data_IF_939797974382
#
_entry.id   IF_939797974382
#
_cell.length_a   1.000
_cell.length_b   1.000
_cell.length_c   1.000
_cell.angle_alpha   90.00
_cell.angle_beta   90.00
_cell.angle_gamma   90.00
#
_symmetry.space_group_name_H-M   'P 1'
#
loop_
_entity.id
_entity.type
_entity.pdbx_description
1 polymer ?
#
# COMPACT_ATOMS: atom_id res chain seq x y z
N UNK A 1 -38.91 7.05 29.82
CA UNK A 1 -38.52 7.83 28.72
C UNK A 1 -37.14 7.34 28.97
N UNK A 2 -36.52 7.10 28.27
CA UNK A 2 -35.13 7.11 27.86
C UNK A 2 -34.20 8.36 27.00
N UNK A 3 -33.78 9.45 28.04
CA UNK A 3 -33.05 10.55 27.39
C UNK A 3 -32.21 9.72 26.85
N UNK A 4 -32.23 10.17 25.19
CA UNK A 4 -30.81 10.57 24.68
C UNK A 4 -30.18 11.50 24.78
N UNK A 5 -28.67 11.18 25.31
CA UNK A 5 -27.83 12.06 25.26
C UNK A 5 -26.96 11.24 24.51
N UNK A 6 -26.95 12.16 23.49
CA UNK A 6 -25.26 12.08 22.61
C UNK A 6 -24.13 12.85 23.73
N UNK A 7 -23.13 11.25 23.63
CA UNK A 7 -21.77 12.14 24.09
C UNK A 7 -21.75 13.67 23.39
N UNK A 8 -21.21 14.88 23.96
CA UNK A 8 -20.57 15.91 23.37
C UNK A 8 -19.54 15.54 22.77
N UNK A 9 -19.34 16.35 21.38
CA UNK A 9 -17.90 16.15 20.89
C UNK A 9 -16.72 16.49 21.52
N UNK A 10 -15.57 15.79 21.80
CA UNK A 10 -14.78 16.04 22.87
C UNK A 10 -13.76 17.24 22.17
N UNK A 11 -12.78 18.60 22.59
CA UNK A 11 -12.71 19.59 22.26
C UNK A 11 -11.14 18.53 22.00
N UNK A 12 -10.40 19.34 20.64
CA UNK A 12 -9.01 19.33 20.25
C UNK A 12 -8.24 18.47 21.58
N UNK A 13 -8.30 19.67 22.11
CA UNK A 13 -7.31 19.67 23.94
C UNK A 13 -8.11 18.86 24.31
N UNK A 14 -9.19 18.49 24.67
CA UNK A 14 -9.32 16.63 25.65
C UNK A 14 -9.14 15.91 24.99
N UNK A 15 -9.03 15.91 23.14
CA UNK A 15 -8.00 14.78 22.64
C UNK A 15 -6.38 14.55 23.05
N UNK A 16 -6.13 15.32 22.82
CA UNK A 16 -4.50 15.53 23.32
C UNK A 16 -4.34 15.51 24.18
N UNK A 17 -5.26 16.25 25.34
CA UNK A 17 -5.08 15.30 27.18
C UNK A 17 -4.88 13.69 27.38
N UNK A 18 -6.25 13.49 26.56
CA UNK A 18 -6.34 12.12 26.76
C UNK A 18 -4.88 11.30 25.88
N UNK A 19 -5.01 11.50 24.62
CA UNK A 19 -3.53 10.88 24.14
C UNK A 19 -2.25 11.00 24.83
N UNK A 20 -2.02 12.02 25.48
CA UNK A 20 -0.99 12.29 26.24
C UNK A 20 -1.12 11.66 27.90
N UNK A 21 -2.02 11.34 27.98
CA UNK A 21 -2.12 10.26 29.39
C UNK A 21 -2.55 9.12 29.09
N UNK A 22 -2.60 8.70 27.94
CA UNK A 22 -2.26 7.11 27.79
C UNK A 22 -0.71 7.18 27.36
N UNK A 23 0.10 7.80 26.65
CA UNK A 23 1.27 7.64 26.46
C UNK A 23 1.95 7.61 27.81
N UNK A 24 1.47 8.73 28.80
CA UNK A 24 1.76 8.18 30.34
C UNK A 24 2.17 7.01 31.06
N UNK A 25 0.79 6.85 30.75
CA UNK A 25 0.21 5.47 31.23
C UNK A 25 1.12 4.31 30.38
N UNK A 26 1.31 4.13 29.29
CA UNK A 26 2.17 3.26 28.46
C UNK A 26 3.53 3.38 28.87
N UNK A 27 4.38 4.64 29.75
CA UNK A 27 5.81 4.86 30.24
C UNK A 27 5.99 4.67 31.64
N UNK A 28 4.68 4.69 32.54
CA UNK A 28 4.71 4.45 33.63
C UNK A 28 4.52 3.54 34.59
N UNK A 29 4.38 2.13 33.24
CA UNK A 29 4.17 0.86 33.88
C UNK A 29 5.14 -0.41 33.42
N UNK A 30 6.15 -0.09 32.93
CA UNK A 30 7.16 -0.37 32.24
C UNK A 30 7.89 -1.87 33.02
N UNK A 31 7.98 -1.34 34.69
CA UNK A 31 8.15 -2.65 35.44
C UNK A 31 6.82 -3.36 35.61
N UNK A 32 5.69 -3.13 35.79
CA UNK A 32 4.44 -4.01 36.00
C UNK A 32 4.70 -5.00 34.56
N UNK A 33 4.63 -4.91 33.55
CA UNK A 33 5.03 -5.22 32.22
C UNK A 33 5.17 -6.25 32.01
N UNK A 34 6.78 -6.74 32.70
CA UNK A 34 7.65 -7.76 32.33
C UNK A 34 7.12 -9.11 33.24
N UNK A 35 6.27 -8.56 34.34
CA UNK A 35 5.41 -9.80 34.50
C UNK A 35 3.81 -10.37 34.36
N UNK A 36 3.61 -9.47 33.07
CA UNK A 36 2.48 -10.03 32.69
C UNK A 36 2.11 -9.86 30.98
N UNK A 37 3.81 -10.24 30.53
CA UNK A 37 3.88 -10.57 28.78
C UNK A 37 4.05 -11.94 28.75
N UNK A 38 3.10 -13.00 29.29
CA UNK A 38 3.28 -13.96 28.86
C UNK A 38 1.88 -14.36 28.54
N UNK A 39 0.59 -13.16 28.58
CA UNK A 39 -0.53 -13.52 28.46
C UNK A 39 -0.98 -12.68 27.43
N UNK A 40 -1.07 -13.11 26.05
CA UNK A 40 -1.79 -12.89 24.90
C UNK A 40 -3.11 -11.97 25.41
N UNK A 41 -3.26 -10.86 25.04
CA UNK A 41 -4.38 -9.81 25.09
C UNK A 41 -5.73 -10.83 24.74
N UNK A 42 -7.09 -11.38 25.72
CA UNK A 42 -8.24 -11.99 24.58
C UNK A 42 -8.47 -11.21 23.09
N UNK A 43 -9.34 -11.97 22.38
CA UNK A 43 -9.55 -11.19 21.61
C UNK A 43 -10.58 -10.38 21.89
N UNK A 44 -11.74 -10.85 22.48
CA UNK A 44 -12.66 -9.68 23.21
C UNK A 44 -12.51 -8.04 23.65
N UNK A 45 -11.09 -8.32 24.70
CA UNK A 45 -10.38 -6.93 24.64
C UNK A 45 -9.80 -6.33 23.62
N UNK A 46 -9.21 -7.12 22.59
CA UNK A 46 -8.49 -6.57 20.92
C UNK A 46 -9.62 -5.87 20.59
N UNK A 47 -10.70 -6.69 20.05
CA UNK A 47 -11.86 -5.90 19.66
C UNK A 47 -12.76 -4.84 20.02
N UNK A 48 -12.91 -4.75 21.19
CA UNK A 48 -13.13 -3.41 22.41
C UNK A 48 -11.89 -2.84 21.79
N UNK A 49 -11.02 -2.28 21.98
CA UNK A 49 -9.92 -1.46 21.55
C UNK A 49 -10.03 -1.33 20.19
N UNK A 50 -10.18 -2.41 19.29
CA UNK A 50 -10.54 -1.08 17.96
C UNK A 50 -11.57 -0.64 17.57
N UNK A 51 -12.46 -1.37 18.04
CA UNK A 51 -13.79 -0.71 17.86
C UNK A 51 -13.57 0.80 18.98
N UNK A 52 -13.28 1.43 19.64
CA UNK A 52 -12.92 2.44 20.59
C UNK A 52 -11.35 3.48 19.63
N UNK A 53 -10.62 2.72 19.40
CA UNK A 53 -10.29 3.46 18.62
C UNK A 53 -10.80 4.21 17.53
N UNK A 54 -11.68 3.21 16.10
CA UNK A 54 -11.64 4.05 15.24
C UNK A 54 -12.85 4.71 15.80
N UNK A 55 -13.86 4.78 16.12
CA UNK A 55 -14.93 5.46 17.10
C UNK A 55 -14.90 6.53 17.11
N UNK A 56 -13.84 7.10 17.61
CA UNK A 56 -12.86 7.91 18.21
C UNK A 56 -12.23 8.77 17.35
N UNK A 57 -12.18 8.29 16.41
CA UNK A 57 -11.19 9.14 15.52
C UNK A 57 -9.97 8.86 16.15
N UNK A 58 -9.26 8.30 17.00
CA UNK A 58 -8.28 8.06 17.47
C UNK A 58 -6.98 7.87 16.35
N UNK A 59 -7.40 6.59 15.39
CA UNK A 59 -6.31 6.63 14.41
C UNK A 59 -5.88 7.82 13.57
N UNK A 60 -6.50 8.87 13.20
CA UNK A 60 -6.18 10.33 12.79
C UNK A 60 -5.06 10.90 13.68
N UNK A 61 -5.83 11.18 14.84
CA UNK A 61 -4.70 11.89 16.02
C UNK A 61 -4.04 11.42 16.17
N UNK A 62 -3.17 10.03 16.04
CA UNK A 62 -2.11 9.52 16.21
C UNK A 62 -1.49 9.49 15.19
N UNK A 63 -2.04 9.90 13.63
CA UNK A 63 -0.90 9.76 12.82
C UNK A 63 -0.59 11.19 12.78
N UNK A 64 -1.27 12.16 12.97
CA UNK A 64 -1.16 13.53 13.25
C UNK A 64 -0.03 13.83 14.06
N UNK A 65 0.13 13.07 15.25
CA UNK A 65 0.80 12.81 16.52
C UNK A 65 2.14 12.55 16.07
N UNK A 66 2.45 11.54 15.15
CA UNK A 66 3.55 10.52 15.20
C UNK A 66 4.89 11.11 14.92
N UNK A 67 4.87 12.51 13.43
CA UNK A 67 6.14 13.29 13.88
C UNK A 67 6.86 13.81 15.11
N UNK A 68 5.71 14.11 16.35
CA UNK A 68 5.96 14.98 17.41
C UNK A 68 6.63 13.34 18.43
N UNK A 69 6.91 12.40 17.66
CA UNK A 69 7.09 10.68 18.86
C UNK A 69 8.50 10.79 18.50
N UNK A 70 9.38 9.76 19.05
CA UNK A 70 10.71 9.41 18.97
C UNK A 70 10.35 8.20 18.02
N UNK A 71 11.82 7.42 17.72
CA UNK A 71 11.65 6.41 16.68
C UNK A 71 11.26 5.34 17.36
N UNK A 72 11.38 5.12 18.55
CA UNK A 72 10.62 3.84 19.44
C UNK A 72 9.63 3.77 19.27
N UNK A 73 9.02 4.61 19.65
CA UNK A 73 7.23 5.63 20.12
C UNK A 73 7.02 5.46 18.68
N UNK A 74 7.34 5.82 17.56
CA UNK A 74 6.75 5.22 15.99
C UNK A 74 6.76 3.99 15.41
N UNK A 75 7.60 3.33 16.02
CA UNK A 75 7.89 2.06 15.42
C UNK A 75 6.31 1.28 16.32
N UNK A 76 6.62 1.36 17.80
CA UNK A 76 5.53 0.93 18.81
C UNK A 76 3.79 1.01 17.87
N UNK A 77 4.13 2.37 17.68
CA UNK A 77 2.43 2.99 17.10
C UNK A 77 2.19 2.09 15.84
N UNK A 78 3.01 2.29 15.06
CA UNK A 78 2.70 1.43 13.30
C UNK A 78 2.80 0.15 13.83
N UNK A 79 3.10 -0.78 14.41
CA UNK A 79 3.02 -2.03 15.07
C UNK A 79 1.41 -2.16 15.64
N UNK A 80 1.07 -1.13 16.67
CA UNK A 80 -0.75 -1.08 17.37
C UNK A 80 -1.31 -1.12 16.11
N UNK A 81 -1.41 -0.35 14.87
CA UNK A 81 -1.85 0.15 13.79
C UNK A 81 -2.29 -0.85 13.35
N UNK A 82 -1.02 -1.61 13.00
CA UNK A 82 -1.06 -2.58 11.92
C UNK A 82 -2.09 -3.79 12.71
N UNK A 83 -1.98 -4.24 13.69
CA UNK A 83 -2.94 -4.88 14.69
C UNK A 83 -4.23 -4.72 14.61
N UNK A 84 -5.24 -3.35 15.22
CA UNK A 84 -5.84 -3.11 15.38
C UNK A 84 -6.73 -2.79 13.83
N UNK A 85 -6.09 -2.25 12.71
CA UNK A 85 -6.63 -2.65 11.70
C UNK A 85 -7.16 -3.98 11.04
N UNK A 86 -6.49 -5.19 11.73
CA UNK A 86 -6.66 -6.58 11.08
C UNK A 86 -8.14 -6.98 12.84
N UNK A 87 -8.31 -6.39 13.45
CA UNK A 87 -9.15 -7.01 14.11
C UNK A 87 -10.56 -7.15 13.66
N UNK A 88 -11.01 -8.22 14.29
CA UNK A 88 -12.34 -8.09 13.89
C UNK A 88 -13.83 -7.85 15.18
N UNK A 89 -14.88 -7.66 14.62
CA UNK A 89 -16.06 -7.18 16.05
C UNK A 89 -17.02 -8.17 15.25
N UNK A 90 -17.75 -9.25 15.96
CA UNK A 90 -18.86 -9.79 15.71
C UNK A 90 -18.36 -10.43 14.29
N UNK A 91 -17.19 -11.04 14.10
CA UNK A 91 -16.78 -11.48 12.76
C UNK A 91 -16.75 -10.17 11.19
N UNK A 92 -16.62 -9.27 11.46
CA UNK A 92 -16.49 -8.37 10.60
C UNK A 92 -15.03 -6.90 11.05
N UNK A 93 -14.69 -6.77 10.07
CA UNK A 93 -13.65 -5.72 9.86
C UNK A 93 -13.87 -5.04 10.37
N UNK A 94 -13.19 -3.80 11.44
CA UNK A 94 -13.85 -2.33 11.56
C UNK A 94 -13.33 -1.46 10.84
N UNK A 95 -12.06 -1.83 10.81
CA UNK A 95 -11.17 -0.28 9.39
C UNK A 95 -11.66 -0.14 8.54
N UNK A 96 -12.04 -1.17 7.75
CA UNK A 96 -13.08 -0.90 6.36
C UNK A 96 -13.80 0.24 6.48
N UNK A 97 -14.60 0.20 7.75
CA UNK A 97 -15.82 1.18 7.88
C UNK A 97 -15.74 2.32 8.10
N UNK A 98 -14.28 2.72 9.15
CA UNK A 98 -13.45 3.65 9.47
C UNK A 98 -13.36 4.74 8.20
N UNK A 99 -11.93 4.03 7.76
CA UNK A 99 -11.70 4.59 6.32
C UNK A 99 -11.96 4.88 5.26
N UNK A 100 -13.43 3.79 5.13
CA UNK A 100 -14.46 4.68 3.79
C UNK A 100 -14.65 6.18 4.23
N UNK A 101 -14.85 6.90 5.52
CA UNK A 101 -15.13 8.03 6.00
C UNK A 101 -13.76 8.90 6.32
N UNK A 102 -12.80 8.12 5.90
CA UNK A 102 -10.78 8.85 6.16
C UNK A 102 -10.79 8.52 5.19
N UNK A 103 -10.95 8.64 3.62
CA UNK A 103 -10.09 8.09 2.70
C UNK A 103 -8.82 9.37 2.62
N UNK A 104 -9.21 10.56 3.19
CA UNK A 104 -8.75 11.48 2.94
C UNK A 104 -6.85 11.43 4.24
N UNK A 105 -6.93 10.63 4.73
CA UNK A 105 -5.59 10.11 5.64
C UNK A 105 -4.70 9.86 4.42
N UNK A 106 -4.71 9.09 3.63
CA UNK A 106 -3.96 9.23 2.09
C UNK A 106 -3.23 10.14 1.92
N UNK A 107 -3.88 11.67 1.74
CA UNK A 107 -3.34 12.43 1.47
C UNK A 107 -2.65 13.32 2.73
N UNK A 108 -2.37 12.70 3.75
CA UNK A 108 -1.67 13.07 4.91
C UNK A 108 -0.54 11.94 4.33
N UNK A 109 -0.90 9.98 4.49
CA UNK A 109 0.40 9.54 4.54
C UNK A 109 1.53 9.70 3.37
N UNK A 110 0.82 9.59 2.40
CA UNK A 110 1.60 9.58 0.74
C UNK A 110 2.06 10.70 0.56
N UNK A 111 2.05 11.89 1.13
CA UNK A 111 3.04 13.15 0.78
C UNK A 111 4.39 13.14 1.85
N UNK A 112 3.87 12.41 2.91
CA UNK A 112 4.46 12.09 3.75
C UNK A 112 6.36 11.31 3.74
N UNK A 113 6.35 10.29 2.29
CA UNK A 113 7.71 9.73 2.12
C UNK A 113 8.29 10.72 1.56
N UNK A 114 8.27 12.28 1.48
CA UNK A 114 8.83 13.34 1.28
C UNK A 114 9.52 14.03 2.98
N UNK A 115 9.36 13.34 3.52
CA UNK A 115 9.82 13.65 5.05
C UNK A 115 10.39 12.47 5.58
N UNK A 116 12.10 12.79 5.21
CA UNK A 116 12.59 11.60 5.10
C UNK A 116 12.92 11.24 6.84
N UNK A 117 12.38 11.90 7.96
CA UNK A 117 12.35 11.00 9.57
C UNK A 117 11.22 10.46 9.36
N UNK A 118 9.63 10.90 8.91
CA UNK A 118 8.55 9.83 9.25
C UNK A 118 8.34 9.11 8.26
N UNK A 119 9.08 9.06 6.78
CA UNK A 119 8.72 8.31 5.53
C UNK A 119 8.48 6.78 5.28
N UNK A 120 9.47 6.27 6.61
CA UNK A 120 9.22 4.73 7.01
C UNK A 120 7.95 4.63 7.49
N UNK A 121 7.77 5.38 8.58
CA UNK A 121 6.39 5.27 9.56
C UNK A 121 5.45 5.37 8.82
N UNK A 122 4.83 6.54 7.74
CA UNK A 122 4.01 6.64 7.32
C UNK A 122 3.87 5.44 5.83
N UNK A 123 4.89 5.54 5.26
CA UNK A 123 5.10 4.29 4.62
C UNK A 123 4.12 2.85 5.39
N UNK A 124 5.12 2.17 6.34
CA UNK A 124 4.15 1.34 6.88
C UNK A 124 2.84 1.27 7.16
N UNK A 125 2.25 2.67 7.85
CA UNK A 125 0.90 2.72 7.93
C UNK A 125 0.13 2.67 6.59
N UNK A 126 0.60 3.40 5.56
CA UNK A 126 0.12 3.44 4.19
C UNK A 126 0.11 1.77 3.71
N UNK A 127 0.98 1.49 3.80
CA UNK A 127 0.40 -0.25 3.74
C UNK A 127 -0.69 -0.98 3.72
N UNK A 128 -0.42 -0.45 5.34
CA UNK A 128 -1.63 -1.27 5.82
C UNK A 128 -2.66 -0.63 5.73
N UNK A 129 -2.99 0.34 5.68
CA UNK A 129 -4.27 1.10 4.58
C UNK A 129 -4.90 0.43 3.81
N UNK A 130 -3.55 0.27 2.80
CA UNK A 130 -3.81 -0.31 1.48
C UNK A 130 -4.74 -1.69 1.47
N UNK A 131 -4.53 -2.63 2.12
CA UNK A 131 -4.82 -3.57 2.59
C UNK A 131 -6.32 -4.21 2.30
N UNK A 132 -6.80 -2.94 2.81
CA UNK A 132 -8.83 -2.80 2.36
C UNK A 132 -8.61 -2.28 0.86
N UNK A 133 -9.60 -2.72 0.40
CA UNK A 133 -10.13 -2.55 -0.84
C UNK A 133 -10.49 -1.28 -0.94
N UNK A 134 -11.06 -0.45 -0.12
CA UNK A 134 -11.35 0.73 -0.42
C UNK A 134 -10.77 1.95 -0.62
N UNK A 135 -9.21 1.83 -0.05
CA UNK A 135 -8.32 2.68 0.13
C UNK A 135 -7.74 2.25 -1.44
N UNK A 136 -7.16 1.01 -1.36
CA UNK A 136 -6.27 0.64 -2.87
C UNK A 136 -7.01 1.28 -3.84
N UNK A 137 -8.61 0.99 -4.18
CA UNK A 137 -9.72 1.63 -4.83
C UNK A 137 -9.41 3.39 -5.36
N UNK A 138 -9.19 3.84 -4.05
CA UNK A 138 -9.10 5.25 -3.96
C UNK A 138 -8.05 5.93 -4.05
N UNK A 139 -7.00 5.11 -3.94
CA UNK A 139 -5.43 5.16 -4.54
C UNK A 139 -5.53 5.08 -5.94
N UNK A 140 -6.12 3.88 -6.51
CA UNK A 140 -5.87 3.70 -7.79
C UNK A 140 -6.32 4.88 -8.81
N UNK A 141 -7.84 5.27 -8.06
CA UNK A 141 -8.72 6.09 -8.83
C UNK A 141 -8.54 7.62 -8.70
N UNK A 142 -7.48 7.78 -8.33
CA UNK A 142 -6.62 9.26 -8.05
C UNK A 142 -5.85 9.89 -8.03
N UNK A 143 -5.36 11.07 -8.51
CA UNK A 143 -4.12 11.50 -8.82
C UNK A 143 -2.67 10.91 -7.87
N UNK A 144 -3.48 10.31 -6.71
CA UNK A 144 -2.22 9.38 -5.56
C UNK A 144 -1.12 8.44 -6.15
N UNK A 145 -2.13 7.87 -7.17
CA UNK A 145 -1.29 6.96 -7.99
C UNK A 145 0.03 7.65 -8.49
N UNK A 146 -0.23 8.00 -9.01
CA UNK A 146 1.21 9.26 -9.79
C UNK A 146 1.72 9.90 -8.89
N UNK A 147 1.23 9.76 -7.48
CA UNK A 147 2.77 10.44 -6.60
C UNK A 147 3.61 9.59 -5.64
N UNK A 148 3.39 8.13 -6.14
CA UNK A 148 3.92 6.74 -6.11
C UNK A 148 4.78 7.02 -6.78
N UNK A 149 4.92 7.09 -8.32
CA UNK A 149 6.04 7.80 -9.31
C UNK A 149 7.39 8.20 -8.60
N UNK A 150 6.48 9.90 -8.14
CA UNK A 150 8.01 10.30 -7.22
C UNK A 150 8.06 9.90 -6.26
N UNK A 151 7.69 9.24 -5.56
CA UNK A 151 8.45 8.40 -4.02
C UNK A 151 9.19 7.28 -4.42
N UNK A 152 9.03 6.44 -5.44
CA UNK A 152 10.03 5.69 -5.97
C UNK A 152 11.10 6.09 -6.50
N UNK A 153 11.48 7.36 -7.27
CA UNK A 153 12.39 8.24 -7.56
C UNK A 153 13.52 9.22 -6.36
N UNK A 154 13.14 9.02 -5.11
CA UNK A 154 13.44 9.15 -3.88
C UNK A 154 14.97 8.95 -4.06
N UNK A 155 15.58 9.74 -3.66
CA UNK A 155 17.04 9.44 -3.99
C UNK A 155 18.04 8.54 -2.45
N UNK A 156 17.06 8.29 -1.54
CA UNK A 156 17.29 7.51 -0.33
C UNK A 156 16.69 6.34 -0.59
N UNK A 157 17.64 5.26 -0.93
CA UNK A 157 17.31 3.74 -0.99
C UNK A 157 16.03 3.57 0.12
N UNK A 158 16.33 3.82 1.08
CA UNK A 158 15.33 2.78 1.91
C UNK A 158 14.11 3.07 1.97
N UNK A 159 13.59 4.75 1.65
CA UNK A 159 12.36 5.24 1.21
C UNK A 159 11.84 5.29 0.12
N UNK A 160 12.58 4.56 -0.97
CA UNK A 160 12.51 4.48 -2.10
C UNK A 160 11.29 2.87 -2.43
N UNK A 161 12.75 1.97 -1.80
CA UNK A 161 12.09 0.47 -1.89
C UNK A 161 10.99 0.41 -1.19
N UNK A 162 10.75 1.29 0.19
CA UNK A 162 9.50 1.39 0.99
C UNK A 162 8.47 1.50 0.44
N UNK A 163 8.67 2.79 -0.55
CA UNK A 163 7.49 3.21 -1.42
C UNK A 163 7.36 2.71 -2.91
N UNK A 164 8.15 1.50 -3.06
CA UNK A 164 7.98 0.52 -4.22
C UNK A 164 7.14 -0.78 -3.70
N UNK A 165 7.52 -1.21 -2.85
CA UNK A 165 7.04 -2.41 -2.20
C UNK A 165 5.90 -2.15 -1.53
N UNK A 166 5.31 -0.62 -1.42
CA UNK A 166 3.69 -0.06 -1.40
C UNK A 166 2.80 -0.35 -2.52
N UNK A 167 3.52 0.21 -3.58
CA UNK A 167 3.06 0.33 -4.81
C UNK A 167 2.93 -0.92 -5.02
N UNK A 168 3.83 -1.91 -5.58
CA UNK A 168 3.83 -3.67 -6.10
C UNK A 168 2.24 -3.70 -4.65
N UNK A 169 2.59 -3.80 -3.73
CA UNK A 169 1.28 -4.51 -2.72
C UNK A 169 0.01 -3.74 -3.08
N UNK A 170 -0.18 -2.79 -3.52
CA UNK A 170 -1.12 -1.95 -4.24
C UNK A 170 -1.92 -2.50 -5.25
N UNK A 171 -0.69 -2.73 -6.47
CA UNK A 171 -1.42 -3.42 -7.84
C UNK A 171 -1.29 -4.87 -7.99
N UNK A 172 -0.84 -5.45 -6.80
CA UNK A 172 -0.98 -7.12 -6.95
C UNK A 172 -2.18 -7.84 -5.83
N UNK A 173 -2.51 -6.51 -4.89
CA UNK A 173 -3.04 -7.78 -3.86
C UNK A 173 -4.59 -7.40 -4.14
N UNK A 174 -4.97 -6.60 -4.56
CA UNK A 174 -7.04 -6.75 -4.67
C UNK A 174 -7.15 -7.13 -6.34
N UNK A 175 -7.06 -8.29 -6.74
CA UNK A 175 -6.54 -8.41 -8.56
C UNK A 175 -7.63 -8.14 -9.34
N UNK A 176 -8.95 -8.11 -8.70
CA UNK A 176 -10.42 -7.46 -9.50
C UNK A 176 -10.01 -6.31 -9.28
N UNK A 177 -9.80 -5.40 -8.44
CA UNK A 177 -10.10 -4.03 -8.69
C UNK A 177 -8.58 -3.55 -9.61
N UNK A 178 -7.42 -4.39 -9.48
CA UNK A 178 -6.50 -3.93 -10.13
C UNK A 178 -6.93 -4.20 -11.50
N UNK A 179 -7.45 -5.38 -12.15
CA UNK A 179 -7.60 -5.53 -13.53
C UNK A 179 -8.49 -4.57 -14.16
N UNK A 180 -10.06 -4.37 -13.05
CA UNK A 180 -10.61 -3.54 -13.79
C UNK A 180 -9.75 -2.04 -13.87
N UNK A 181 -9.50 -1.93 -12.73
CA UNK A 181 -8.58 -0.29 -13.33
C UNK A 181 -7.38 -0.46 -14.67
N UNK A 182 -6.92 -1.67 -14.72
CA UNK A 182 -5.87 -1.55 -15.72
C UNK A 182 -6.64 -1.67 -17.23
N UNK A 183 -7.42 -2.28 -17.21
CA UNK A 183 -8.45 -2.54 -18.24
C UNK A 183 -8.73 -0.95 -18.83
N UNK A 184 -9.44 -0.62 -17.80
CA UNK A 184 -10.17 1.12 -18.36
C UNK A 184 -8.58 1.87 -18.66
N UNK A 185 -7.91 1.59 -17.67
CA UNK A 185 -6.83 2.92 -17.67
C UNK A 185 -5.50 2.62 -18.65
N UNK A 186 -5.67 1.67 -19.31
CA UNK A 186 -4.14 0.85 -20.19
C UNK A 186 -3.02 1.34 -20.51
N UNK A 187 -3.53 2.74 -21.17
CA UNK A 187 -2.31 3.78 -21.99
C UNK A 187 -1.68 4.89 -20.64
N UNK A 188 -2.11 4.56 -19.28
CA UNK A 188 -1.61 4.78 -18.10
C UNK A 188 0.21 4.38 -18.39
N UNK A 189 1.10 5.50 -17.93
CA UNK A 189 2.16 5.60 -18.28
C UNK A 189 3.50 4.20 -17.89
N UNK A 190 2.88 3.06 -17.89
CA UNK A 190 3.30 1.94 -17.60
C UNK A 190 4.60 1.87 -18.55
N UNK A 191 4.58 2.00 -20.17
CA UNK A 191 5.77 1.90 -20.80
C UNK A 191 6.72 2.37 -20.48
N UNK A 192 6.58 3.95 -19.98
CA UNK A 192 7.56 5.31 -19.46
C UNK A 192 8.19 4.79 -18.15
N UNK A 193 7.37 3.53 -17.71
CA UNK A 193 7.76 3.59 -15.72
C UNK A 193 8.16 1.98 -16.04
N UNK A 194 8.24 1.30 -17.07
CA UNK A 194 9.03 -0.33 -17.30
C UNK A 194 10.73 -0.24 -17.19
N UNK A 195 10.80 1.08 -17.92
CA UNK A 195 12.86 1.23 -17.98
C UNK A 195 13.10 0.95 -17.00
N UNK A 196 12.68 1.06 -15.57
CA UNK A 196 13.28 0.46 -14.77
C UNK A 196 13.53 -0.41 -13.95
N UNK A 197 14.56 -1.23 -13.42
CA UNK A 197 14.94 -2.49 -12.86
C UNK A 197 13.36 -3.56 -12.23
N UNK A 198 12.95 -2.78 -11.37
CA UNK A 198 11.86 -3.53 -10.30
C UNK A 198 10.44 -3.39 -11.00
N UNK A 199 10.30 -2.18 -11.90
CA UNK A 199 9.00 -2.50 -12.93
C UNK A 199 8.82 -3.70 -13.49
N UNK A 200 10.10 -4.10 -14.62
CA UNK A 200 9.91 -5.12 -14.97
C UNK A 200 9.36 -6.81 -14.73
N UNK A 201 9.74 -6.35 -13.48
CA UNK A 201 9.25 -7.39 -12.54
C UNK A 201 8.15 -7.18 -12.12
N UNK A 202 7.43 -6.53 -12.04
CA UNK A 202 5.96 -5.99 -11.34
C UNK A 202 5.24 -5.89 -12.90
N UNK A 203 5.78 -5.58 -13.78
CA UNK A 203 5.13 -5.96 -14.92
C UNK A 203 4.84 -7.72 -15.02
N UNK A 204 5.77 -7.72 -15.09
CA UNK A 204 5.38 -9.75 -15.06
C UNK A 204 4.76 -10.15 -14.14
N UNK A 205 4.60 -9.82 -12.90
CA UNK A 205 3.79 -10.48 -12.02
C UNK A 205 2.12 -10.00 -12.20
N UNK A 206 1.84 -8.60 -12.58
CA UNK A 206 0.82 -7.80 -13.37
C UNK A 206 0.41 -8.83 -14.70
N UNK A 207 0.91 -8.75 -15.50
CA UNK A 207 0.88 -9.71 -16.86
C UNK A 207 0.10 -11.63 -16.30
N UNK A 208 1.31 -11.86 -15.49
CA UNK A 208 0.95 -13.50 -15.61
C UNK A 208 -0.08 -13.56 -14.43
N UNK A 209 -0.95 -12.70 -13.82
CA UNK A 209 -1.95 -12.72 -13.53
C UNK A 209 -3.32 -13.14 -13.69
N UNK A 210 -4.01 -14.01 -13.95
CA UNK A 210 -5.15 -14.58 -14.40
C UNK A 210 -6.30 -13.28 -14.51
N UNK A 211 -6.77 -12.57 -13.41
CA UNK A 211 -7.72 -11.43 -13.46
C UNK A 211 -7.45 -10.16 -14.79
N UNK A 212 -5.87 -10.49 -14.78
CA UNK A 212 -5.25 -9.37 -15.53
C UNK A 212 -5.12 -9.74 -16.93
N UNK A 213 -5.99 -10.95 -17.87
CA UNK A 213 -6.17 -11.57 -19.01
C UNK A 213 -6.27 -10.94 -20.40
N UNK A 214 -6.84 -9.75 -20.00
CA UNK A 214 -7.51 -8.99 -20.86
C UNK A 214 -6.03 -7.98 -21.78
N UNK A 215 -5.69 -7.65 -20.37
CA UNK A 215 -4.29 -6.34 -20.06
C UNK A 215 -3.08 -7.28 -20.93
N UNK A 216 -3.33 -8.48 -20.33
CA UNK A 216 -2.39 -9.04 -20.82
C UNK A 216 -2.29 -9.49 -22.31
N UNK A 217 -2.98 -9.88 -23.13
CA UNK A 217 -3.30 -9.97 -24.50
C UNK A 217 -3.07 -8.79 -25.45
N UNK A 218 -3.41 -7.82 -25.10
CA UNK A 218 -2.99 -6.07 -25.32
C UNK A 218 -2.16 -5.99 -25.28
N UNK A 219 -1.04 -6.57 -24.31
CA UNK A 219 0.32 -6.02 -23.55
C UNK A 219 1.29 -6.62 -24.70
N UNK A 220 0.81 -8.44 -25.48
CA UNK A 220 1.73 -8.86 -26.02
C UNK A 220 1.28 -9.27 -27.14
N UNK A 221 0.46 -8.13 -27.21
CA UNK A 221 -0.21 -7.71 -29.38
C UNK A 221 0.55 -6.32 -29.59
N UNK A 222 1.14 -5.79 -29.07
CA UNK A 222 2.02 -4.18 -29.27
C UNK A 222 3.42 -4.44 -29.45
N UNK A 223 3.70 -4.19 -30.69
CA UNK A 223 5.50 -4.23 -31.15
C UNK A 223 6.30 -3.39 -30.43
N UNK A 224 5.52 -2.47 -30.08
CA UNK A 224 6.14 -1.33 -29.20
C UNK A 224 6.75 -1.65 -28.22
N UNK A 225 5.65 -2.19 -27.27
CA UNK A 225 5.68 -3.17 -25.79
C UNK A 225 7.30 -3.92 -25.94
N UNK A 226 7.14 -5.26 -27.29
CA UNK A 226 8.10 -5.82 -27.28
C UNK A 226 9.53 -5.33 -27.70
N UNK A 227 9.50 -4.04 -28.53
CA UNK A 227 10.64 -3.45 -28.45
C UNK A 227 11.02 -2.93 -27.21
N UNK A 228 10.09 -2.55 -26.42
CA UNK A 228 10.84 -1.84 -24.93
C UNK A 228 11.76 -3.10 -24.33
N UNK A 229 10.96 -4.24 -24.17
CA UNK A 229 11.17 -5.49 -23.35
C UNK A 229 12.77 -6.22 -24.52
N UNK A 230 12.81 -6.01 -25.83
CA UNK A 230 14.09 -6.16 -26.69
C UNK A 230 15.25 -5.20 -26.19
N UNK A 231 15.00 -4.30 -25.73
CA UNK A 231 16.37 -3.12 -25.73
C UNK A 231 16.78 -3.55 -24.69
N UNK A 232 15.63 -3.91 -23.35
CA UNK A 232 16.30 -4.14 -21.86
C UNK A 232 16.87 -5.53 -22.10
N UNK A 233 17.31 -6.58 -22.74
CA UNK A 233 18.10 -7.61 -23.11
C UNK A 233 19.41 -6.67 -22.86
N UNK A 234 19.75 -5.62 -23.65
CA UNK A 234 20.90 -5.24 -23.75
C UNK A 234 21.29 -4.20 -22.27
N UNK A 235 20.51 -4.21 -21.53
CA UNK A 235 20.92 -3.71 -20.08
C UNK A 235 21.97 -4.52 -19.49
N UNK A 236 23.11 -3.64 -19.00
CA UNK A 236 24.05 -4.04 -18.20
C UNK A 236 24.15 -5.07 -16.78
N UNK A 237 23.09 -5.00 -16.02
CA UNK A 237 22.04 -5.79 -14.94
C UNK A 237 21.96 -7.06 -15.56
N UNK A 238 22.25 -7.99 -15.37
CA UNK A 238 21.80 -9.40 -15.23
C UNK A 238 20.53 -9.94 -14.84
N UNK A 239 19.83 -8.89 -13.79
CA UNK A 239 18.73 -9.43 -13.65
C UNK A 239 17.58 -8.71 -14.10
N UNK A 240 17.79 -7.35 -14.65
CA UNK A 240 16.89 -7.08 -15.70
C UNK A 240 17.04 -7.43 -16.65
N UNK A 241 17.99 -8.50 -17.42
CA UNK A 241 17.71 -9.03 -18.63
C UNK A 241 16.78 -10.28 -18.08
N UNK A 242 17.06 -10.76 -17.22
CA UNK A 242 16.28 -12.29 -16.60
C UNK A 242 14.69 -11.92 -16.80
N UNK A 243 14.44 -10.99 -15.66
CA UNK A 243 13.39 -10.16 -15.53
C UNK A 243 12.41 -9.83 -17.09
N UNK A 244 12.83 -9.70 -17.77
CA UNK A 244 12.79 -8.68 -18.81
C UNK A 244 12.25 -9.97 -20.02
N UNK A 245 13.12 -11.55 -19.98
CA UNK A 245 13.16 -12.50 -20.39
C UNK A 245 11.62 -13.32 -19.89
N UNK A 246 11.19 -13.22 -18.94
CA UNK A 246 10.38 -13.75 -18.15
C UNK A 246 9.18 -13.51 -18.65
N UNK A 247 8.78 -12.05 -19.09
CA UNK A 247 7.76 -11.34 -19.99
C UNK A 247 7.70 -11.54 -21.22
N UNK A 248 8.98 -11.41 -21.75
CA UNK A 248 9.32 -11.82 -23.40
C UNK A 248 8.48 -13.02 -23.55
N UNK A 249 8.55 -14.26 -22.72
CA UNK A 249 8.31 -15.45 -23.56
C UNK A 249 6.38 -15.30 -23.46
N UNK A 250 6.16 -14.22 -22.97
CA UNK A 250 4.41 -14.17 -23.40
C UNK A 250 4.06 -13.82 -24.23
N UNK A 251 4.73 -12.75 -25.01
CA UNK A 251 4.78 -12.59 -26.88
C UNK A 251 5.41 -13.83 -27.35
N UNK A 252 5.97 -14.57 -26.96
CA UNK A 252 6.45 -16.14 -27.63
C UNK A 252 5.14 -17.06 -27.82
N UNK A 253 4.47 -17.20 -26.48
CA UNK A 253 3.27 -18.02 -25.99
C UNK A 253 1.76 -17.80 -26.47
N UNK A 254 1.65 -16.18 -26.89
CA UNK A 254 0.65 -15.57 -27.39
C UNK A 254 0.47 -16.84 -28.75
N UNK A 255 -1.17 -17.23 -28.82
CA UNK A 255 -1.07 -17.79 -29.88
C UNK A 255 -1.77 -17.05 -31.10
N UNK A 256 -2.24 -15.72 -30.80
CA UNK A 256 -2.73 -14.84 -31.43
C UNK A 256 -1.39 -13.89 -32.07
N UNK A 257 -0.59 -14.20 -32.26
CA UNK A 257 0.29 -12.96 -32.36
C UNK A 257 0.00 -12.52 -33.82
N UNK A 258 0.49 -10.74 -34.02
CA UNK A 258 0.18 -10.11 -34.76
C UNK A 258 1.66 -10.38 -35.86
N UNK A 259 1.07 -9.89 -36.97
CA UNK A 259 2.15 -10.43 -38.07
C UNK A 259 3.23 -9.74 -37.98
N UNK A 260 3.30 -8.42 -37.35
CA UNK A 260 4.30 -7.21 -37.17
C UNK A 260 5.14 -8.58 -36.31
N UNK A 261 4.71 -8.59 -34.98
CA UNK A 261 5.63 -9.62 -33.79
C UNK A 261 6.24 -10.90 -34.44
N UNK A 262 5.40 -11.86 -35.26
CA UNK A 262 6.23 -12.67 -35.59
C UNK A 262 7.02 -12.27 -36.68
N UNK A 263 7.04 -11.34 -37.18
CA UNK A 263 8.53 -10.51 -38.43
C UNK A 263 9.18 -10.56 -37.58
N UNK A 264 9.37 -10.14 -36.51
CA UNK A 264 10.43 -9.46 -35.75
C UNK A 264 11.00 -11.08 -34.63
N UNK A 265 10.09 -12.23 -34.39
CA UNK A 265 10.39 -13.22 -34.15
C UNK A 265 11.35 -14.60 -35.09
N UNK A 266 10.67 -14.18 -36.37
CA UNK A 266 11.56 -15.36 -37.34
C UNK A 266 12.62 -14.59 -37.96
N UNK A 267 12.65 -13.32 -38.17
CA UNK A 267 13.70 -12.67 -38.71
C UNK A 267 15.04 -13.51 -38.27
N UNK A 268 15.77 -14.47 -39.20
CA UNK A 268 17.17 -14.83 -38.96
C UNK A 268 17.71 -13.72 -39.17
#
# INVERSE_FOLDING_TARGET
MKGLFKPKPRTPAELVLQARDLLRFLDQNTETRERKLEEKPSPDACAHLAQDFFKHDTFRLLILSLPKLDLGARQNATHVIANLQRQRVCGRLIAPEYLENNLDLVDILLPGYKDGEIAITYGAILRECIRHQIVARYVLETEHLKKFFTCIQIPNFEIASDAQATFKELLTRHKSTVAEFLSVNYDWDLPSYITRRHAVKLLGDMLLDRSNSAVMVRYVSSLDNMRILMNLFRDSKKTIQLESFHVFKLFVANQNKPPEIISVLVRK
#
